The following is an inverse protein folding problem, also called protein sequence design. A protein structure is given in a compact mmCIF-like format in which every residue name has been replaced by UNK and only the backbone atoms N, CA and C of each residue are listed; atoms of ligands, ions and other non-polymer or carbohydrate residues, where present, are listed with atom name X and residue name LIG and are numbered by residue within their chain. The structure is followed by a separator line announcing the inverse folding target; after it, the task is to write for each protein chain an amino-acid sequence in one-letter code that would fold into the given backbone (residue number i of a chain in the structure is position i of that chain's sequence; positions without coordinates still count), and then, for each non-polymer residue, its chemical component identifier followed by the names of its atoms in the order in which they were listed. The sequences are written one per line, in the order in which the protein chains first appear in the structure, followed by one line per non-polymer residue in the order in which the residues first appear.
data_IF_753372098651
#
_entry.id   IF_753372098651
#
_cell.length_a   1.000
_cell.length_b   1.000
_cell.length_c   1.000
_cell.angle_alpha   90.00
_cell.angle_beta   90.00
_cell.angle_gamma   90.00
#
_symmetry.space_group_name_H-M   'P 1'
#
loop_
_entity.id
_entity.type
_entity.pdbx_description
1 polymer ?
#
# COMPACT_ATOMS: atom_id res chain seq x y z
N UNK A 1 62.11 30.22 0.90
CA UNK A 1 60.75 29.88 1.77
C UNK A 1 59.61 28.79 1.41
N UNK A 2 59.36 28.37 2.06
CA UNK A 2 58.29 27.06 1.62
C UNK A 2 57.09 27.13 2.04
N UNK A 3 55.91 27.45 0.85
CA UNK A 3 55.12 27.95 0.89
C UNK A 3 54.07 26.30 1.21
N UNK A 4 53.47 26.35 2.62
CA UNK A 4 52.87 24.99 2.82
C UNK A 4 51.81 25.33 2.21
N UNK A 5 51.12 24.79 1.56
CA UNK A 5 50.10 24.95 0.78
C UNK A 5 49.20 23.60 1.78
N UNK A 6 48.28 23.87 2.43
CA UNK A 6 47.46 23.04 2.94
C UNK A 6 46.16 23.02 2.40
N UNK A 7 46.30 22.36 1.48
CA UNK A 7 45.15 21.78 0.51
C UNK A 7 43.63 20.71 1.57
N UNK A 8 43.12 21.74 2.08
CA UNK A 8 41.85 21.37 3.35
C UNK A 8 41.45 20.85 2.09
N UNK A 9 41.37 19.38 2.16
CA UNK A 9 40.42 18.20 1.81
C UNK A 9 39.21 18.40 1.91
N UNK A 10 38.19 19.31 1.97
CA UNK A 10 37.08 19.15 2.31
C UNK A 10 36.44 17.59 2.08
N UNK A 11 36.46 16.83 2.95
CA UNK A 11 35.32 15.62 2.26
C UNK A 11 33.95 15.93 2.80
N UNK A 12 33.45 16.20 1.79
CA UNK A 12 32.15 15.86 1.49
C UNK A 12 31.39 14.63 1.84
N UNK A 13 31.06 14.65 3.38
CA UNK A 13 30.71 13.24 4.22
C UNK A 13 28.92 13.41 3.03
N UNK A 14 28.85 12.95 2.12
CA UNK A 14 27.20 12.79 1.48
C UNK A 14 26.58 11.74 2.42
N UNK A 15 25.98 11.98 2.96
CA UNK A 15 24.98 11.33 3.84
C UNK A 15 23.83 10.53 2.93
N UNK A 16 24.09 9.71 2.76
CA UNK A 16 22.66 8.96 2.24
C UNK A 16 21.24 9.27 2.67
N UNK A 17 20.45 10.03 1.92
CA UNK A 17 19.42 10.66 2.69
C UNK A 17 18.75 9.19 2.62
N UNK A 18 17.96 8.96 3.69
CA UNK A 18 17.33 7.28 3.59
C UNK A 18 15.92 8.15 2.64
N UNK A 19 15.71 7.71 1.71
CA UNK A 19 14.43 7.76 1.00
C UNK A 19 13.56 7.14 1.64
N UNK A 20 12.46 7.21 2.49
CA UNK A 20 11.40 6.66 3.10
C UNK A 20 10.86 6.04 1.74
N UNK A 21 10.54 4.68 1.75
CA UNK A 21 10.38 3.76 0.80
C UNK A 21 8.75 3.47 0.96
N UNK A 22 8.23 3.50 0.33
CA UNK A 22 6.66 3.12 0.35
C UNK A 22 6.07 2.37 -0.74
N UNK A 23 5.85 1.11 -0.63
CA UNK A 23 5.10 -0.14 -1.30
C UNK A 23 4.02 0.42 -2.07
N UNK A 24 4.11 0.72 -3.32
CA UNK A 24 2.71 0.82 -4.02
C UNK A 24 2.00 -0.28 -5.08
N UNK A 25 1.09 -0.82 -4.29
CA UNK A 25 -0.24 -1.83 -4.45
C UNK A 25 -1.02 -1.10 -5.33
N UNK A 26 -1.26 -2.10 -6.35
CA UNK A 26 -2.52 -1.23 -7.36
C UNK A 26 -3.74 -2.50 -7.37
N UNK A 27 -4.79 -1.40 -7.27
CA UNK A 27 -6.27 -2.60 -7.04
C UNK A 27 -6.48 -2.73 -7.99
N UNK A 28 -6.56 -4.07 -8.45
CA UNK A 28 -7.12 -4.31 -9.93
C UNK A 28 -8.11 -5.45 -9.67
N UNK A 29 -8.87 -5.16 -8.63
CA UNK A 29 -10.34 -6.13 -8.14
C UNK A 29 -9.99 -7.38 -7.46
N UNK A 30 -8.16 -7.49 -7.32
CA UNK A 30 -8.18 -8.73 -6.88
C UNK A 30 -7.67 -8.37 -5.26
N UNK A 31 -7.57 -9.22 -4.10
CA UNK A 31 -7.63 -8.99 -3.06
C UNK A 31 -5.70 -8.54 -2.52
N UNK A 32 -5.71 -7.16 -2.48
CA UNK A 32 -3.97 -7.15 -2.00
C UNK A 32 -3.58 -7.50 -0.34
N UNK A 33 -2.43 -8.88 -0.57
CA UNK A 33 -1.82 -8.99 0.52
C UNK A 33 -1.15 -7.85 0.56
N UNK A 34 -1.26 -7.76 2.53
CA UNK A 34 -0.86 -6.58 3.06
C UNK A 34 0.01 -7.54 4.37
N UNK A 35 1.32 -8.15 4.66
CA UNK A 35 1.60 -8.49 5.62
C UNK A 35 1.56 -7.66 6.87
N UNK A 36 1.12 -7.95 7.88
CA UNK A 36 1.44 -7.24 8.99
C UNK A 36 2.67 -8.05 10.11
N UNK A 37 3.54 -7.04 11.20
CA UNK A 37 4.14 -8.09 12.15
C UNK A 37 3.94 -7.65 13.20
N UNK A 38 3.45 -8.13 13.80
CA UNK A 38 2.99 -8.11 15.44
C UNK A 38 3.53 -6.95 16.77
N UNK A 39 2.76 -6.58 16.62
CA UNK A 39 3.50 -5.21 17.73
C UNK A 39 4.29 -3.94 16.77
N UNK A 40 4.09 -3.81 15.43
CA UNK A 40 4.55 -2.99 14.75
C UNK A 40 3.34 -1.86 13.98
N UNK A 41 2.78 -1.38 14.21
CA UNK A 41 2.17 -0.66 13.19
C UNK A 41 2.45 -0.03 11.64
N UNK A 42 1.42 -0.38 11.04
CA UNK A 42 1.42 -0.91 9.28
C UNK A 42 0.49 0.35 8.84
N UNK A 43 0.72 1.24 8.15
CA UNK A 43 -0.06 2.36 7.75
C UNK A 43 -0.36 2.17 6.25
N UNK A 44 -1.12 2.25 5.48
CA UNK A 44 -1.57 1.78 4.34
C UNK A 44 -2.38 3.40 3.62
N UNK A 45 -1.68 3.83 3.12
CA UNK A 45 -2.62 5.20 1.96
C UNK A 45 -3.64 4.62 1.22
N UNK A 46 -4.87 5.17 1.32
CA UNK A 46 -6.03 5.03 0.07
C UNK A 46 -6.34 6.15 -0.32
N UNK A 47 -5.56 6.84 0.26
CA UNK A 47 -6.17 8.75 0.12
C UNK A 47 -8.04 8.79 -0.59
N UNK A 48 -8.24 8.08 0.42
CA UNK A 48 -10.32 8.26 -0.20
C UNK A 48 -10.34 8.07 1.92
N UNK A 49 -11.85 8.16 1.61
CA UNK A 49 -12.08 7.97 3.56
C UNK A 49 -12.85 6.46 2.93
N UNK A 50 -12.52 5.75 3.82
CA UNK A 50 -13.26 4.64 3.50
C UNK A 50 -13.23 3.99 5.16
N UNK A 51 -14.46 2.99 5.33
CA UNK A 51 -14.61 2.15 6.27
C UNK A 51 -14.62 0.95 6.11
N UNK A 52 -13.84 0.39 7.10
CA UNK A 52 -13.32 -0.92 7.21
C UNK A 52 -14.28 -2.39 8.06
N UNK A 53 -14.69 -2.87 7.04
CA UNK A 53 -15.23 -3.92 7.61
C UNK A 53 -14.58 -5.12 8.51
N UNK A 54 -14.32 -5.76 9.33
CA UNK A 54 -13.29 -6.04 10.16
C UNK A 54 -13.85 -7.67 10.91
N UNK A 55 -13.53 -8.91 10.23
CA UNK A 55 -14.29 -10.06 10.91
C UNK A 55 -14.41 -10.07 11.90
N UNK A 56 -15.15 -10.63 12.87
CA UNK A 56 -15.65 -11.26 14.33
C UNK A 56 -14.28 -11.46 14.81
N UNK A 57 -13.75 -12.58 14.48
CA UNK A 57 -12.44 -13.15 14.70
C UNK A 57 -11.43 -12.40 15.08
N UNK A 58 -11.49 -11.64 14.82
CA UNK A 58 -10.41 -10.37 14.70
C UNK A 58 -10.45 -9.52 15.68
N UNK A 59 -11.48 -9.23 16.53
CA UNK A 59 -12.09 -8.20 17.53
C UNK A 59 -10.85 -8.74 18.80
N UNK A 60 -10.17 -7.82 18.99
CA UNK A 60 -9.48 -7.61 20.28
C UNK A 60 -7.51 -8.06 19.88
N UNK A 61 -7.61 -8.54 18.68
CA UNK A 61 -6.42 -9.04 18.00
C UNK A 61 -5.54 -8.13 16.72
N UNK A 62 -6.52 -7.50 16.47
CA UNK A 62 -6.19 -6.37 15.55
C UNK A 62 -6.94 -4.84 15.66
N UNK A 63 -6.25 -3.45 15.62
CA UNK A 63 -6.80 -2.77 15.98
C UNK A 63 -6.51 -2.06 14.30
N UNK A 64 -7.53 -1.43 14.03
CA UNK A 64 -7.97 -0.44 13.01
C UNK A 64 -8.49 0.80 13.22
N UNK A 65 -7.54 1.61 12.72
CA UNK A 65 -8.18 2.74 12.19
C UNK A 65 -8.21 3.75 11.30
N UNK A 66 -9.35 3.98 10.78
CA UNK A 66 -9.17 4.98 9.25
C UNK A 66 -9.50 6.30 9.72
N UNK A 67 -8.51 7.18 8.97
CA UNK A 67 -8.70 8.70 9.55
C UNK A 67 -7.90 8.98 8.20
N UNK A 68 -8.72 10.41 7.84
CA UNK A 68 -7.88 11.45 6.52
C UNK A 68 -6.95 10.30 5.54
N UNK A 69 -7.64 9.57 4.82
CA UNK A 69 -7.31 8.71 3.70
C UNK A 69 -6.50 7.49 3.91
N UNK A 70 -6.11 6.90 5.35
CA UNK A 70 -5.09 6.24 5.80
C UNK A 70 -5.56 5.35 7.04
N UNK A 71 -5.27 4.62 6.60
CA UNK A 71 -5.52 3.32 7.56
C UNK A 71 -4.14 2.47 8.42
N UNK A 72 -4.64 2.63 9.92
CA UNK A 72 -3.39 2.29 10.83
C UNK A 72 -3.86 0.88 11.34
N UNK A 73 -3.10 -0.17 11.07
CA UNK A 73 -3.38 -1.50 11.32
C UNK A 73 -2.35 -2.19 11.97
N UNK A 74 -2.77 -2.59 13.80
CA UNK A 74 -1.69 -3.09 14.64
C UNK A 74 -2.19 -4.64 14.85
N UNK A 75 -1.47 -5.40 14.72
CA UNK A 75 -1.64 -6.51 15.55
C UNK A 75 -1.15 -6.93 16.75
N UNK A 76 -1.68 -7.33 17.74
CA UNK A 76 -1.05 -7.77 19.04
C UNK A 76 -0.93 -9.06 19.09
N UNK A 77 -0.64 -9.74 17.86
CA UNK A 77 -1.20 -11.46 18.02
C UNK A 77 -0.86 -11.92 16.93
N UNK A 78 -0.13 -13.10 16.78
CA UNK A 78 -0.46 -13.44 15.62
C UNK A 78 -1.76 -14.13 14.98
N UNK A 79 -2.00 -13.52 13.42
CA UNK A 79 -3.23 -13.55 12.72
C UNK A 79 -3.06 -14.62 11.57
N UNK A 80 -3.63 -15.48 11.31
CA UNK A 80 -4.15 -16.16 10.36
C UNK A 80 -4.59 -15.65 8.93
N UNK A 81 -4.00 -15.68 7.88
CA UNK A 81 -4.95 -14.85 6.97
C UNK A 81 -6.39 -14.56 6.87
N UNK A 82 -6.43 -13.36 6.95
CA UNK A 82 -7.76 -12.89 7.49
C UNK A 82 -8.06 -11.82 5.74
N UNK A 83 -9.91 -11.61 5.42
CA UNK A 83 -9.94 -10.23 4.75
C UNK A 83 -10.49 -9.35 5.40
N UNK A 84 -10.05 -7.88 5.33
CA UNK A 84 -10.53 -7.20 5.35
C UNK A 84 -11.23 -6.03 4.20
N UNK A 85 -12.46 -5.61 4.42
CA UNK A 85 -12.95 -5.40 3.47
C UNK A 85 -13.23 -3.77 3.19
N UNK A 86 -12.47 -2.96 2.69
CA UNK A 86 -12.65 -1.41 2.42
C UNK A 86 -13.70 -0.86 1.80
N UNK A 87 -14.34 0.25 2.27
CA UNK A 87 -15.32 0.46 1.22
C UNK A 87 -15.83 2.07 1.67
N UNK A 88 -15.16 2.83 0.45
CA UNK A 88 -15.53 4.04 -0.16
C UNK A 88 -16.73 5.02 0.33
N UNK A 89 -16.61 5.52 1.48
CA UNK A 89 -17.47 6.48 2.15
C UNK A 89 -18.36 7.24 0.88
N UNK A 90 -17.62 7.65 -0.23
CA UNK A 90 -18.63 8.26 -1.04
C UNK A 90 -19.32 8.09 -1.76
N UNK A 91 -18.74 6.65 -2.80
CA UNK A 91 -19.80 5.97 -3.55
C UNK A 91 -19.68 4.74 -3.42
N UNK A 92 -19.71 4.24 -1.87
CA UNK A 92 -19.59 2.59 -1.74
C UNK A 92 -18.79 1.97 -2.63
N UNK A 93 -17.35 2.27 -3.26
CA UNK A 93 -16.89 1.05 -4.18
C UNK A 93 -16.16 0.54 -3.13
N UNK A 94 -15.90 -1.19 -3.16
CA UNK A 94 -15.46 -1.63 -2.33
C UNK A 94 -14.02 -2.28 -2.62
N UNK A 95 -12.95 -2.25 -2.04
CA UNK A 95 -11.92 -2.96 -2.05
C UNK A 95 -11.38 -4.07 -0.83
N UNK A 96 -10.85 -4.88 -1.59
CA UNK A 96 -10.19 -6.34 -0.33
C UNK A 96 -8.71 -6.20 0.23
N UNK A 97 -8.31 -6.35 1.23
CA UNK A 97 -7.00 -6.63 1.64
C UNK A 97 -7.06 -7.95 2.61
N UNK A 98 -5.88 -8.50 2.15
CA UNK A 98 -5.71 -9.61 2.70
C UNK A 98 -4.50 -9.79 3.91
N UNK A 99 -4.78 -9.53 5.21
CA UNK A 99 -4.18 -9.43 6.30
C UNK A 99 -3.31 -10.54 6.49
N UNK A 100 -2.32 -10.12 6.97
CA UNK A 100 -1.73 -11.80 7.99
C UNK A 100 -0.70 -11.23 8.97
N UNK A 101 -0.90 -11.92 10.22
CA UNK A 101 -0.01 -11.15 10.94
C UNK A 101 1.59 -12.26 11.23
N UNK A 102 2.56 -11.99 11.89
CA UNK A 102 3.76 -12.87 12.03
C UNK A 102 4.44 -12.05 13.17
N UNK A 103 4.97 -13.17 14.41
CA UNK A 103 5.99 -12.57 15.02
C UNK A 103 7.21 -11.74 13.87
N UNK A 104 8.12 -11.09 14.72
CA UNK A 104 9.19 -10.30 14.69
C UNK A 104 10.48 -10.51 14.22
N UNK A 105 10.96 -11.07 13.38
CA UNK A 105 12.29 -11.57 13.08
C UNK A 105 13.27 -10.97 14.39
N UNK A 106 14.36 -11.47 14.59
CA UNK A 106 14.95 -10.48 15.43
C UNK A 106 15.71 -9.72 14.88
N UNK A 107 16.07 -9.60 13.64
CA UNK A 107 16.82 -8.76 12.41
C UNK A 107 16.04 -8.08 11.41
N UNK A 108 14.40 -8.23 11.52
CA UNK A 108 13.70 -7.56 10.91
C UNK A 108 12.88 -6.39 10.83
N UNK A 109 13.63 -5.87 9.79
CA UNK A 109 13.34 -4.01 9.09
C UNK A 109 11.94 -3.90 9.42
N UNK A 110 11.23 -3.08 10.22
CA UNK A 110 9.94 -2.26 9.79
C UNK A 110 9.58 -2.60 9.06
N UNK A 111 8.47 -2.66 8.60
CA UNK A 111 7.56 -2.72 7.26
C UNK A 111 7.61 -1.46 6.77
N UNK A 112 7.79 -0.88 5.49
CA UNK A 112 7.27 0.13 4.32
C UNK A 112 5.75 0.58 4.84
N UNK A 113 5.42 1.86 4.70
CA UNK A 113 4.13 1.98 4.25
C UNK A 113 3.56 1.64 3.25
N UNK A 114 2.29 1.47 2.69
CA UNK A 114 1.65 0.89 1.82
C UNK A 114 0.69 2.12 0.86
N UNK A 115 0.78 2.31 -0.48
CA UNK A 115 -0.15 3.15 -0.98
C UNK A 115 -0.76 2.16 -2.10
N UNK A 116 -2.18 2.62 -1.60
CA UNK A 116 -2.83 1.76 -3.07
C UNK A 116 -2.98 2.68 -3.66
N UNK A 117 -3.10 2.36 -4.96
CA UNK A 117 -3.58 3.36 -6.46
C UNK A 117 -4.63 2.67 -7.14
N UNK A 118 -5.41 3.50 -7.66
CA UNK A 118 -6.58 2.79 -8.49
C UNK A 118 -5.37 2.43 -9.47
N UNK A 119 -6.23 1.36 -9.89
CA UNK A 119 -5.85 0.68 -11.32
C UNK A 119 -6.61 1.43 -12.03
N UNK A 120 -5.82 1.22 -13.72
CA UNK A 120 -6.23 2.11 -14.39
C UNK A 120 -7.88 1.73 -14.96
N UNK A 121 -9.12 2.77 -14.84
CA UNK A 121 -10.14 1.93 -15.05
C UNK A 121 -9.93 1.18 -16.46
N UNK A 122 -10.53 -0.47 -16.08
CA UNK A 122 -10.34 -1.17 -17.20
C UNK A 122 -11.88 -0.77 -17.83
N UNK A 123 -11.46 -0.34 -18.89
CA UNK A 123 -12.16 -0.15 -20.35
C UNK A 123 -13.17 -1.45 -20.27
N UNK A 124 -14.34 -1.08 -20.04
CA UNK A 124 -15.42 -1.89 -20.41
C UNK A 124 -14.98 -2.72 -21.33
N UNK A 125 -14.57 -4.16 -21.24
CA UNK A 125 -14.19 -5.20 -22.17
C UNK A 125 -15.38 -6.09 -22.47
N UNK A 126 -16.41 -5.36 -22.80
CA UNK A 126 -17.26 -5.88 -23.79
C UNK A 126 -17.36 -6.07 -24.77
N UNK A 127 -16.38 -7.03 -25.02
CA UNK A 127 -16.06 -7.73 -26.50
C UNK A 127 -14.64 -6.66 -26.81
N UNK A 128 -14.71 -5.59 -25.94
CA UNK A 128 -14.38 -5.01 -26.90
C UNK A 128 -13.52 -5.15 -26.57
N UNK A 129 -13.20 -4.47 -27.36
CA UNK A 129 -12.65 -4.01 -27.48
C UNK A 129 -11.98 -4.18 -27.77
N UNK A 130 -12.24 -3.91 -28.16
CA UNK A 130 -11.79 -4.00 -28.21
C UNK A 130 -10.96 -3.28 -28.80
N UNK A 131 -10.63 -3.70 -28.89
CA UNK A 131 -10.42 -2.71 -29.34
C UNK A 131 -10.64 -1.94 -30.43
N UNK A 132 -10.78 -2.23 -30.39
CA UNK A 132 -10.87 -1.84 -30.60
C UNK A 132 -10.90 -1.25 -31.50
N UNK A 133 -11.65 -1.38 -32.10
CA UNK A 133 -12.22 -0.83 -32.14
C UNK A 133 -12.55 -1.04 -32.47
N UNK A 134 -11.96 -0.92 -33.48
CA UNK A 134 -12.27 -0.49 -34.23
C UNK A 134 -13.05 -0.75 -34.79
N UNK A 135 -12.88 -0.86 -34.67
CA UNK A 135 -13.95 -0.67 -34.93
C UNK A 135 -14.62 -0.41 -35.61
N UNK A 136 -14.81 -0.89 -35.16
CA UNK A 136 -15.54 -0.19 -35.57
C UNK A 136 -16.07 -0.38 -36.17
N UNK A 137 -15.59 -0.29 -35.99
CA UNK A 137 -15.90 0.15 -36.28
C UNK A 137 -16.64 -0.02 -37.08
N UNK A 138 -16.11 0.01 -37.00
CA UNK A 138 -16.35 0.08 -37.55
C UNK A 138 -17.09 -0.16 -38.05
N UNK A 139 -17.06 -0.26 -37.60
CA UNK A 139 -18.48 -0.56 -38.30
C UNK A 139 -18.64 -0.36 -38.90
N UNK A 140 -18.62 -0.05 -38.98
CA UNK A 140 -19.56 -0.50 -39.20
C UNK A 140 -20.19 0.26 -40.25
N UNK A 141 -19.42 -0.19 -39.73
CA UNK A 141 -19.48 0.55 -40.83
C UNK A 141 -20.91 0.79 -41.57
#
# INVERSE_FOLDING_TARGET
MIRKSTATLLLMLALPALAQAVEILRWERIPLAIPLTVGQERIVFVDRNVRVGVPRGLQGKLRVQSTGGALYLLANEPIPPARLRLQDATNGEQMLIDIAATEAAADQQPREPVRIVAGEPVAPHYGQPREAQPSAAAKQT
#
